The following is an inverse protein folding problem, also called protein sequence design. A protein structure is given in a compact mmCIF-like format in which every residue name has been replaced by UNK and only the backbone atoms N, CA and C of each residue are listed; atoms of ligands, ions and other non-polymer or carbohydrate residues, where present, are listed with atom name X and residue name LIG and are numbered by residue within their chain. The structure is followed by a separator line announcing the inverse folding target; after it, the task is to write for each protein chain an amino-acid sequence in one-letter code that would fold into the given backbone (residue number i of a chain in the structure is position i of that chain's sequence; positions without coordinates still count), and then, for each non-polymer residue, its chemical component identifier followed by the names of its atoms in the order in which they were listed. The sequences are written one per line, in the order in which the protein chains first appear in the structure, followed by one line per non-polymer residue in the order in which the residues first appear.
data_IF_349655220919
#
_entry.id   IF_349655220919
#
_cell.length_a   1.000
_cell.length_b   1.000
_cell.length_c   1.000
_cell.angle_alpha   90.00
_cell.angle_beta   90.00
_cell.angle_gamma   90.00
#
_symmetry.space_group_name_H-M   'P 1'
#
loop_
_entity.id
_entity.type
_entity.pdbx_description
1 polymer ?
#
# COMPACT_ATOMS: atom_id res chain seq x y z
N UNK A 1 6.96 -14.77 -17.86
CA UNK A 1 7.14 -13.75 -16.57
C UNK A 1 8.80 -13.72 -16.02
N UNK A 2 9.52 -14.55 -15.52
CA UNK A 2 10.59 -14.69 -15.29
C UNK A 2 11.48 -14.10 -16.17
N UNK A 3 11.68 -14.49 -17.46
CA UNK A 3 12.40 -13.68 -18.48
C UNK A 3 12.16 -12.34 -18.72
N UNK A 4 10.75 -12.17 -18.39
CA UNK A 4 10.54 -10.52 -18.78
C UNK A 4 11.03 -9.39 -17.56
N UNK A 5 11.16 -10.33 -16.44
CA UNK A 5 11.09 -9.52 -15.15
C UNK A 5 13.09 -9.79 -14.94
N UNK A 6 13.59 -11.06 -15.60
CA UNK A 6 15.39 -10.44 -15.77
C UNK A 6 16.25 -9.57 -16.92
N UNK A 7 14.43 -9.00 -18.01
CA UNK A 7 14.87 -8.14 -18.53
C UNK A 7 15.32 -7.09 -17.95
N UNK A 8 14.35 -6.42 -17.02
CA UNK A 8 14.32 -5.03 -16.17
C UNK A 8 15.42 -5.27 -15.19
N UNK A 9 15.61 -6.80 -14.90
CA UNK A 9 16.80 -7.03 -14.06
C UNK A 9 18.21 -6.32 -14.80
N UNK A 10 18.17 -6.97 -15.77
CA UNK A 10 19.27 -6.54 -16.56
C UNK A 10 19.90 -5.58 -17.50
N UNK A 11 18.72 -4.67 -17.29
CA UNK A 11 18.45 -3.09 -18.35
C UNK A 11 18.41 -3.15 -19.23
N UNK A 12 17.50 -4.16 -19.73
CA UNK A 12 17.18 -4.45 -20.88
C UNK A 12 15.49 -3.87 -21.28
N UNK A 13 14.76 -3.40 -20.16
CA UNK A 13 13.53 -2.78 -19.86
C UNK A 13 13.07 -2.21 -18.92
N UNK A 14 12.74 -0.97 -19.11
CA UNK A 14 12.21 0.00 -17.96
C UNK A 14 11.30 -0.82 -17.10
N UNK A 15 10.27 -1.62 -17.21
CA UNK A 15 9.22 -1.95 -16.67
C UNK A 15 9.10 -3.71 -17.31
N UNK A 16 7.82 -4.19 -16.47
CA UNK A 16 7.27 -5.63 -16.92
C UNK A 16 5.65 -5.63 -17.08
N UNK A 17 5.08 -5.66 -17.62
CA UNK A 17 3.39 -5.91 -17.78
C UNK A 17 3.26 -7.45 -17.67
N UNK A 18 2.44 -7.84 -17.28
CA UNK A 18 1.75 -9.02 -16.96
C UNK A 18 0.51 -9.21 -16.78
N UNK A 19 -0.37 -10.22 -17.27
CA UNK A 19 -1.35 -10.78 -17.04
C UNK A 19 -1.19 -11.91 -16.38
N UNK A 20 -0.56 -12.52 -15.41
CA UNK A 20 -0.48 -13.65 -15.48
C UNK A 20 -0.41 -14.02 -13.69
N UNK A 21 -0.39 -15.12 -13.20
CA UNK A 21 -0.81 -14.71 -11.67
C UNK A 21 -0.27 -13.86 -10.90
N UNK A 22 -1.00 -13.41 -10.27
CA UNK A 22 -0.12 -12.18 -9.22
C UNK A 22 0.29 -12.36 -8.07
N UNK A 23 0.45 -13.78 -7.14
CA UNK A 23 1.14 -13.88 -6.50
C UNK A 23 2.78 -14.68 -7.25
N UNK A 24 2.38 -15.37 -8.02
CA UNK A 24 4.16 -15.55 -8.94
C UNK A 24 4.32 -14.79 -9.82
N UNK A 25 3.88 -13.65 -9.61
CA UNK A 25 4.35 -12.11 -10.79
C UNK A 25 5.51 -11.82 -9.26
N UNK A 26 4.22 -11.03 -8.38
CA UNK A 26 5.26 -10.99 -6.68
C UNK A 26 6.55 -11.46 -6.99
N UNK A 27 6.20 -12.81 -6.33
CA UNK A 27 7.38 -13.97 -5.46
C UNK A 27 8.81 -13.58 -6.57
N UNK A 28 8.39 -14.30 -7.44
CA UNK A 28 9.57 -13.92 -9.03
C UNK A 28 9.97 -12.57 -9.00
N UNK A 29 9.61 -11.68 -8.73
CA UNK A 29 10.04 -10.22 -9.11
C UNK A 29 10.94 -9.73 -7.82
N UNK A 30 9.92 -10.40 -6.52
CA UNK A 30 10.95 -10.22 -5.60
C UNK A 30 12.35 -10.66 -5.06
N UNK A 31 11.92 -12.18 -5.42
CA UNK A 31 13.56 -13.17 -6.03
C UNK A 31 14.70 -11.97 -6.93
N UNK A 32 13.90 -11.51 -8.19
CA UNK A 32 15.05 -11.28 -8.57
C UNK A 32 15.78 -9.73 -8.75
N UNK A 33 14.13 -9.01 -8.31
CA UNK A 33 14.87 -7.56 -8.23
C UNK A 33 15.13 -7.25 -6.65
N UNK A 34 14.40 -7.85 -5.94
CA UNK A 34 14.90 -7.54 -4.47
C UNK A 34 13.98 -6.33 -4.26
N UNK A 35 13.91 -6.75 -2.58
CA UNK A 35 13.46 -5.00 -1.64
C UNK A 35 14.23 -3.82 -1.67
N UNK A 36 13.90 -3.10 -1.83
CA UNK A 36 14.95 -1.68 -1.38
C UNK A 36 15.00 -2.28 0.43
N UNK A 37 16.45 -1.63 0.97
CA UNK A 37 16.35 -2.07 2.44
C UNK A 37 15.56 -1.25 3.38
N UNK A 38 14.70 -1.69 4.54
CA UNK A 38 13.92 -1.71 5.15
C UNK A 38 12.73 -2.11 5.18
N UNK A 39 12.05 -2.74 3.58
CA UNK A 39 10.53 -3.17 2.62
C UNK A 39 11.11 -4.86 2.99
N UNK A 40 10.22 -5.15 4.07
CA UNK A 40 10.54 -6.64 3.92
C UNK A 40 9.54 -7.18 2.12
N UNK A 41 8.50 -6.77 1.75
CA UNK A 41 7.72 -7.11 1.15
C UNK A 41 7.10 -6.06 0.11
N UNK A 42 7.13 -6.25 -1.66
CA UNK A 42 6.48 -5.50 -1.99
C UNK A 42 4.74 -5.14 -1.95
N UNK A 43 4.28 -4.11 -2.54
CA UNK A 43 2.30 -3.96 -2.06
C UNK A 43 2.22 -3.99 -3.58
N UNK A 44 1.03 -4.18 -3.71
CA UNK A 44 0.49 -3.86 -5.20
C UNK A 44 -0.48 -2.44 -4.82
N UNK A 45 -0.14 -1.75 -5.64
CA UNK A 45 -1.11 -0.19 -5.26
C UNK A 45 -1.85 0.07 -6.60
N UNK A 46 -2.96 0.84 -6.44
CA UNK A 46 -3.72 0.98 -7.98
C UNK A 46 -4.48 3.06 -7.37
N UNK A 47 -4.76 3.76 -8.29
CA UNK A 47 -5.69 4.89 -7.78
C UNK A 47 -6.46 4.59 -8.37
N UNK A 48 -7.90 5.02 -6.62
CA UNK A 48 -8.69 4.66 -6.77
C UNK A 48 -9.66 5.96 -7.21
N UNK A 49 -10.56 6.29 -7.84
CA UNK A 49 -11.87 7.46 -8.35
C UNK A 49 -12.24 7.62 -6.92
N UNK A 50 -12.36 9.08 -6.36
CA UNK A 50 -12.59 9.49 -5.65
C UNK A 50 -13.63 10.74 -5.46
N UNK A 51 -14.47 11.11 -4.42
CA UNK A 51 -14.96 12.77 -4.69
C UNK A 51 -14.64 13.62 -5.09
N UNK A 52 -12.99 13.81 -4.49
CA UNK A 52 -12.10 14.57 -4.33
C UNK A 52 -11.08 14.27 -4.95
N UNK A 53 -10.97 13.55 -6.23
CA UNK A 53 -9.74 12.92 -7.44
C UNK A 53 -9.67 11.61 -7.26
N UNK A 54 -8.37 11.58 -7.33
CA UNK A 54 -7.42 10.47 -7.16
C UNK A 54 -7.02 9.81 -5.39
N UNK A 55 -7.31 9.04 -4.91
CA UNK A 55 -6.39 8.14 -3.94
C UNK A 55 -5.57 6.77 -3.93
N UNK A 56 -4.42 6.81 -3.26
CA UNK A 56 -3.92 5.56 -3.71
C UNK A 56 -4.07 4.49 -2.72
N UNK A 57 -4.23 3.39 -2.95
CA UNK A 57 -4.95 2.20 -2.12
C UNK A 57 -3.91 1.36 -2.38
N UNK A 58 -3.18 0.83 -0.93
CA UNK A 58 -2.41 -0.38 -1.19
C UNK A 58 -2.82 -0.97 0.46
N UNK A 59 -2.29 -2.22 0.14
CA UNK A 59 -1.98 -3.56 -0.32
C UNK A 59 -3.50 -4.15 -1.05
N UNK A 60 -3.27 -4.29 -2.43
CA UNK A 60 -4.57 -4.93 -3.04
C UNK A 60 -4.70 -5.89 -3.76
N UNK A 61 -3.76 -7.21 -2.93
CA UNK A 61 -3.86 -8.32 -3.00
C UNK A 61 -2.46 -9.24 -3.10
N UNK A 62 -1.04 -8.54 -2.75
CA UNK A 62 -0.03 -9.19 -2.63
C UNK A 62 0.11 -10.38 -1.51
N UNK A 63 0.04 -9.12 -0.08
CA UNK A 63 0.50 -10.16 1.07
C UNK A 63 -1.13 -10.11 1.50
N UNK A 64 -1.88 -11.61 1.83
CA UNK A 64 -3.36 -11.49 2.78
C UNK A 64 -3.45 -11.45 3.71
N UNK A 65 -2.01 -11.75 4.37
CA UNK A 65 -1.91 -11.36 5.67
C UNK A 65 -0.71 -10.48 6.37
N UNK A 66 -0.85 -9.69 7.09
CA UNK A 66 -0.37 -8.18 7.40
C UNK A 66 0.29 -8.35 8.46
N UNK A 67 1.56 -8.28 9.55
CA UNK A 67 1.88 -7.67 10.83
C UNK A 67 1.77 -6.34 10.82
N UNK A 68 1.67 -5.70 11.45
CA UNK A 68 2.16 -4.33 12.09
C UNK A 68 3.02 -3.68 11.23
N UNK A 69 4.45 -4.32 10.96
CA UNK A 69 5.51 -3.46 10.60
C UNK A 69 5.30 -3.66 9.01
N UNK A 70 4.43 -4.58 8.11
CA UNK A 70 4.39 -4.45 7.45
C UNK A 70 3.17 -3.59 6.62
N UNK A 71 1.61 -3.05 7.46
CA UNK A 71 1.23 -2.16 7.16
C UNK A 71 2.31 -0.84 7.41
N UNK A 72 3.26 -0.73 8.30
CA UNK A 72 3.44 0.57 8.77
C UNK A 72 4.64 0.61 7.24
N UNK A 73 5.55 -0.20 6.63
CA UNK A 73 5.87 -0.23 5.37
C UNK A 73 4.90 0.14 4.53
N UNK A 74 3.75 -0.21 4.42
CA UNK A 74 2.88 0.24 3.17
C UNK A 74 2.58 1.61 3.32
N UNK A 75 1.74 2.00 4.48
CA UNK A 75 2.11 3.77 4.76
C UNK A 75 3.25 4.71 4.31
N UNK A 76 4.36 4.30 4.66
CA UNK A 76 5.57 4.82 3.75
C UNK A 76 5.73 4.78 2.44
N UNK A 77 5.49 3.32 1.83
CA UNK A 77 5.22 3.29 0.42
C UNK A 77 4.31 4.06 -0.35
N UNK A 78 2.99 4.48 0.36
CA UNK A 78 2.06 5.00 -0.26
C UNK A 78 2.41 6.42 -0.56
N UNK A 79 2.91 6.37 0.84
CA UNK A 79 3.23 8.33 0.94
C UNK A 79 4.26 8.82 0.13
N UNK A 80 5.60 8.11 -0.36
CA UNK A 80 6.71 8.19 -1.11
C UNK A 80 5.77 8.30 -2.67
N UNK A 81 4.86 7.28 -2.77
CA UNK A 81 4.07 7.04 -4.01
C UNK A 81 3.38 8.58 -4.17
N UNK A 82 2.51 8.81 -3.11
CA UNK A 82 1.72 9.84 -3.28
C UNK A 82 2.01 11.18 -3.77
N UNK A 83 3.44 11.18 -3.01
CA UNK A 83 4.14 12.45 -3.28
C UNK A 83 4.89 12.31 -4.88
N UNK A 84 5.33 11.67 -5.17
CA UNK A 84 6.57 11.19 -6.58
C UNK A 84 5.15 11.21 -7.92
N UNK A 85 3.75 10.65 -7.42
CA UNK A 85 3.40 10.22 -8.46
C UNK A 85 2.19 11.13 -8.72
N UNK A 86 1.12 11.58 -7.53
CA UNK A 86 0.52 12.53 -8.01
C UNK A 86 0.97 13.88 -7.42
N UNK A 87 1.94 13.83 -7.08
CA UNK A 87 2.59 15.83 -6.81
C UNK A 87 2.34 16.09 -5.36
N UNK A 88 1.03 15.20 -4.16
CA UNK A 88 0.73 15.66 -3.19
C UNK A 88 2.55 15.96 -2.02
N UNK A 89 2.32 17.41 -1.89
CA UNK A 89 3.87 17.51 -1.20
C UNK A 89 3.33 16.59 0.29
N UNK A 90 1.99 16.98 0.90
CA UNK A 90 2.17 16.44 2.34
C UNK A 90 0.80 15.41 2.20
N UNK A 91 0.67 14.84 1.91
CA UNK A 91 -0.01 13.46 1.70
C UNK A 91 -0.62 12.85 2.68
N UNK A 92 -2.33 12.99 3.02
CA UNK A 92 -2.84 12.67 4.15
C UNK A 92 -2.84 10.88 3.67
N UNK A 93 -2.68 10.15 5.14
CA UNK A 93 -2.69 8.25 5.11
C UNK A 93 -3.80 7.87 6.12
N UNK A 94 -4.42 7.18 5.95
CA UNK A 94 -5.32 6.57 6.63
C UNK A 94 -4.87 5.06 6.58
N UNK A 95 -5.43 3.95 8.24
CA UNK A 95 -5.02 2.77 7.69
C UNK A 95 -6.72 2.35 7.78
N UNK A 96 -6.91 1.29 6.61
CA UNK A 96 -8.28 1.10 6.83
C UNK A 96 -8.79 0.14 7.83
N UNK A 97 -9.96 0.57 8.45
CA UNK A 97 -10.86 -0.25 9.56
C UNK A 97 -11.87 -0.19 9.70
N UNK A 98 -13.02 -1.52 10.38
CA UNK A 98 -14.07 -1.40 10.96
C UNK A 98 -14.82 -0.63 11.74
N UNK A 99 -13.56 0.21 12.51
CA UNK A 99 -14.35 1.84 12.99
C UNK A 99 -13.17 2.76 12.88
N UNK A 100 -13.33 4.00 13.56
CA UNK A 100 -12.24 5.42 13.77
C UNK A 100 -11.96 4.73 15.42
N UNK A 101 -12.24 4.34 16.24
CA UNK A 101 -12.16 4.06 17.38
C UNK A 101 -10.98 3.46 17.38
N UNK A 102 -9.90 4.06 18.46
CA UNK A 102 -8.86 3.29 18.59
C UNK A 102 -8.73 2.01 18.96
N UNK A 103 -9.86 1.47 19.27
CA UNK A 103 -9.93 -0.45 20.22
C UNK A 103 -10.31 -0.84 19.05
N UNK A 104 -10.83 -0.27 18.25
CA UNK A 104 -11.83 -1.51 16.82
C UNK A 104 -10.37 -2.19 16.00
N UNK A 105 -10.96 -2.59 15.13
CA UNK A 105 -9.79 -3.71 14.44
C UNK A 105 -9.34 -5.03 15.06
N UNK A 106 -8.29 -5.37 14.19
CA UNK A 106 -7.36 -5.91 14.51
C UNK A 106 -6.09 -5.57 15.62
N UNK A 107 -5.32 -6.24 15.84
CA UNK A 107 -4.56 -5.76 17.19
C UNK A 107 -3.02 -5.71 16.18
N UNK A 108 -2.97 -6.24 14.43
CA UNK A 108 -1.90 -5.87 13.83
C UNK A 108 -1.98 -4.24 13.55
N UNK A 109 -3.53 -3.64 13.28
CA UNK A 109 -4.13 -2.30 12.30
C UNK A 109 -3.95 -1.73 13.87
N UNK A 110 -3.94 -1.68 14.92
CA UNK A 110 -4.07 -1.34 16.06
C UNK A 110 -2.55 -1.08 16.64
N UNK A 111 -1.54 -2.35 16.44
CA UNK A 111 -0.34 -1.61 16.66
C UNK A 111 0.56 -0.62 15.58
N UNK A 112 0.31 -1.03 14.35
CA UNK A 112 0.61 0.20 13.33
C UNK A 112 0.01 1.27 13.46
N UNK A 113 -1.02 1.54 14.06
CA UNK A 113 -1.76 2.72 14.29
C UNK A 113 -0.57 3.82 15.42
N UNK A 114 -0.55 3.03 16.30
CA UNK A 114 0.69 3.04 17.49
C UNK A 114 2.17 3.67 16.90
N UNK A 115 2.50 2.78 16.20
CA UNK A 115 4.02 3.05 15.10
C UNK A 115 3.81 4.36 14.70
N UNK A 116 2.78 4.01 13.63
CA UNK A 116 2.58 5.32 12.59
C UNK A 116 2.06 6.83 13.37
N UNK A 117 1.52 7.10 14.54
CA UNK A 117 1.74 8.20 15.44
C UNK A 117 2.82 8.48 16.17
N UNK A 118 3.96 7.77 15.88
CA UNK A 118 4.93 7.92 16.51
C UNK A 118 6.10 8.21 15.54
N UNK A 119 5.80 7.99 14.41
CA UNK A 119 6.60 7.98 13.33
C UNK A 119 6.93 9.40 12.28
N UNK A 120 7.68 9.81 12.56
CA UNK A 120 8.23 11.11 11.63
C UNK A 120 8.47 10.76 10.37
N UNK A 121 7.05 11.21 9.84
CA UNK A 121 6.78 11.00 8.32
C UNK A 121 6.64 12.56 7.54
N UNK A 122 7.19 12.31 6.03
CA UNK A 122 6.80 13.95 5.72
C UNK A 122 5.07 13.94 5.05
N UNK A 123 4.17 12.83 4.97
CA UNK A 123 3.04 12.77 4.95
C UNK A 123 2.55 13.12 6.62
N UNK A 124 0.86 13.32 6.63
CA UNK A 124 0.26 13.36 7.93
C UNK A 124 -0.38 11.72 7.88
N UNK A 125 0.14 11.05 9.00
CA UNK A 125 -0.73 10.02 9.53
C UNK A 125 -2.40 10.79 10.42
N UNK A 126 -3.43 10.54 9.60
CA UNK A 126 -4.53 10.55 10.49
C UNK A 126 -5.25 9.75 10.92
N UNK A 127 -4.75 8.35 11.54
CA UNK A 127 -5.55 6.93 12.00
C UNK A 127 -6.27 6.45 11.07
N UNK A 128 -7.71 5.69 11.68
CA UNK A 128 -8.25 5.37 11.32
C UNK A 128 -9.43 5.41 10.01
N UNK A 129 -9.29 5.26 8.87
CA UNK A 129 -10.69 5.15 7.60
C UNK A 129 -11.29 4.14 7.62
N UNK A 130 -12.74 4.25 7.76
CA UNK A 130 -13.68 3.06 7.15
C UNK A 130 -13.86 3.30 5.76
N UNK A 131 -14.46 1.97 5.24
CA UNK A 131 -15.22 1.63 3.72
C UNK A 131 -15.10 2.69 2.86
N UNK A 132 -16.58 3.55 3.44
CA UNK A 132 -17.28 4.96 2.85
C UNK A 132 -16.14 6.04 2.60
N UNK A 133 -15.27 6.39 3.22
CA UNK A 133 -13.89 7.04 3.14
C UNK A 133 -13.31 7.26 1.69
N UNK A 134 -13.44 6.02 1.77
CA UNK A 134 -12.62 5.41 0.66
C UNK A 134 -13.13 5.95 -0.33
N UNK A 135 -14.43 6.07 -1.22
CA UNK A 135 -15.26 6.52 -2.00
C UNK A 135 -15.32 8.29 -2.08
N UNK A 136 -15.41 8.62 -0.77
CA UNK A 136 -15.25 9.72 0.01
C UNK A 136 -14.14 10.88 -0.61
N UNK A 137 -12.92 9.97 -0.65
CA UNK A 137 -11.43 10.60 -0.95
C UNK A 137 -11.49 11.35 0.31
N UNK A 138 -11.33 10.71 2.17
CA UNK A 138 -11.18 11.96 2.99
C UNK A 138 -9.50 11.61 3.41
N UNK A 139 -8.99 10.98 2.83
CA UNK A 139 -7.46 10.79 2.88
C UNK A 139 -7.06 10.50 1.51
N UNK A 140 -5.70 10.82 1.17
CA UNK A 140 -4.43 10.67 -0.55
C UNK A 140 -4.21 9.22 -0.43
N UNK A 141 -4.01 8.53 0.63
CA UNK A 141 -3.08 6.96 0.80
C UNK A 141 -4.14 6.06 1.79
N UNK A 142 -5.10 5.10 1.32
CA UNK A 142 -5.29 4.47 2.11
C UNK A 142 -4.69 3.09 2.84
N UNK A 143 -4.23 2.49 3.78
CA UNK A 143 -3.18 1.19 3.73
C UNK A 143 -4.37 0.24 4.40
N UNK A 144 -4.00 -0.99 3.58
CA UNK A 144 -4.51 -2.07 4.42
C UNK A 144 -3.99 -3.48 4.21
N UNK A 145 -4.34 -4.79 4.41
CA UNK A 145 -3.79 -5.93 4.08
C UNK A 145 -4.51 -6.28 2.93
N UNK A 146 -3.48 -6.95 1.96
CA UNK A 146 -4.40 -7.60 0.50
C UNK A 146 -5.29 -8.04 0.95
N UNK A 147 -5.95 -8.99 1.68
CA UNK A 147 -7.28 -9.52 1.42
C UNK A 147 -8.10 -8.26 1.30
N UNK A 148 -8.51 -7.46 2.51
CA UNK A 148 -9.32 -6.51 2.60
C UNK A 148 -9.41 -5.63 1.43
N UNK A 149 -7.90 -5.08 0.71
CA UNK A 149 -7.95 -4.35 -0.30
C UNK A 149 -7.79 -4.95 -1.57
N UNK A 150 -7.86 -6.52 -1.51
CA UNK A 150 -8.63 -7.14 -2.94
C UNK A 150 -9.91 -7.16 -2.86
N UNK A 151 -10.76 -7.19 -1.70
CA UNK A 151 -12.29 -7.41 -1.23
C UNK A 151 -13.12 -5.31 -1.62
N UNK A 152 -12.24 -4.38 -1.32
CA UNK A 152 -12.20 -2.99 -1.75
C UNK A 152 -12.34 -2.78 -3.32
N UNK A 153 -11.26 -3.39 -3.25
CA UNK A 153 -11.49 -3.06 -5.31
C UNK A 153 -12.15 -3.24 -5.77
N UNK A 154 -12.98 -4.53 -5.59
CA UNK A 154 -13.92 -5.48 -6.66
C UNK A 154 -15.62 -4.70 -6.26
#
# INVERSE_FOLDING_TARGET
MRLAINAVADGEAASVVSAGNTGALMAISKFVLKTLPGIDRPAITAFYPTQRGEACMLDLGANLQCDAKNLVQFAVMGEVFARTVLGIRTPTIGLLNVGVEELKGHEEIREASAILRSTDLPGEFVGFVEGDDIAAGTVDVVVTDGFTGNVALK
#
